data_IF_870556858556
#
_entry.id   IF_870556858556
#
_cell.length_a   1.000
_cell.length_b   1.000
_cell.length_c   1.000
_cell.angle_alpha   90.00
_cell.angle_beta   90.00
_cell.angle_gamma   90.00
#
_symmetry.space_group_name_H-M   'P 1'
#
loop_
_entity.id
_entity.type
_entity.pdbx_description
1 polymer ?
#
# COMPACT_ATOMS: atom_id res chain seq x y z
N UNK A 1 -9.34 -6.58 21.82
CA UNK A 1 -9.33 -5.40 20.73
C UNK A 1 -10.33 -4.98 20.73
N UNK A 2 -10.70 -3.26 20.51
CA UNK A 2 -12.00 -2.90 20.73
C UNK A 2 -13.03 -3.70 19.84
N UNK A 3 -14.29 -3.66 20.35
CA UNK A 3 -15.45 -4.07 19.54
C UNK A 3 -15.43 -3.17 17.69
N UNK A 4 -14.85 -3.70 16.69
CA UNK A 4 -15.19 -2.65 15.77
C UNK A 4 -16.82 -2.78 15.05
N UNK A 5 -17.30 -1.66 14.69
CA UNK A 5 -18.57 -1.30 14.06
C UNK A 5 -18.43 -1.73 12.64
N UNK A 6 -18.27 -2.29 11.85
CA UNK A 6 -18.14 -2.41 10.76
C UNK A 6 -16.81 -3.82 10.79
N UNK A 7 -16.18 -4.27 9.67
CA UNK A 7 -15.54 -5.35 9.21
C UNK A 7 -14.24 -4.74 9.36
N UNK A 8 -13.83 -4.04 10.36
CA UNK A 8 -12.13 -3.21 10.19
C UNK A 8 -11.12 -4.48 11.01
N UNK A 9 -11.36 -5.04 11.81
CA UNK A 9 -10.77 -5.89 12.44
C UNK A 9 -9.99 -7.24 11.28
N UNK A 10 -11.13 -7.26 10.33
CA UNK A 10 -11.08 -8.58 9.00
C UNK A 10 -10.22 -7.12 8.10
N UNK A 11 -10.30 -6.31 8.29
CA UNK A 11 -9.46 -5.40 6.85
C UNK A 11 -8.19 -4.88 7.18
N UNK A 12 -8.19 -5.01 8.54
CA UNK A 12 -6.97 -4.84 8.90
C UNK A 12 -5.53 -6.24 9.20
N UNK A 13 -6.07 -7.02 9.23
CA UNK A 13 -5.68 -8.68 9.12
C UNK A 13 -5.35 -8.70 7.80
N UNK A 14 -6.46 -8.56 6.58
CA UNK A 14 -6.14 -8.57 5.16
C UNK A 14 -5.03 -7.51 4.74
N UNK A 15 -5.10 -6.75 5.24
CA UNK A 15 -4.04 -5.33 4.84
C UNK A 15 -2.55 -5.78 5.25
N UNK A 16 -2.42 -6.38 7.03
CA UNK A 16 -1.30 -6.74 6.89
C UNK A 16 -0.50 -8.03 6.19
N UNK A 17 -1.71 -8.75 5.99
CA UNK A 17 -1.19 -9.97 5.29
C UNK A 17 -0.90 -9.51 3.83
N UNK A 18 -1.22 -8.69 3.35
CA UNK A 18 -1.21 -8.16 1.87
C UNK A 18 0.45 -6.81 1.51
N UNK A 19 0.65 -6.60 3.02
CA UNK A 19 1.89 -6.07 3.05
C UNK A 19 3.27 -6.48 3.25
N UNK A 20 2.87 -7.92 4.03
CA UNK A 20 3.64 -9.12 4.77
C UNK A 20 3.99 -9.97 3.06
N UNK A 21 3.24 -10.20 2.34
CA UNK A 21 3.43 -10.61 1.19
C UNK A 21 4.11 -9.60 -0.28
N UNK A 22 3.65 -9.06 0.30
CA UNK A 22 4.43 -7.71 -0.59
C UNK A 22 5.87 -7.99 -0.56
N UNK A 23 6.45 -7.83 0.65
CA UNK A 23 8.19 -7.46 0.76
C UNK A 23 8.70 -9.08 0.35
N UNK A 24 7.60 -10.39 0.94
CA UNK A 24 7.86 -11.72 0.85
C UNK A 24 8.38 -11.63 -0.70
N UNK A 25 7.49 -11.22 -2.01
CA UNK A 25 7.46 -11.17 -3.33
C UNK A 25 8.85 -11.19 -3.54
N UNK A 26 9.01 -9.81 -2.80
CA UNK A 26 10.37 -9.37 -3.03
C UNK A 26 11.58 -9.33 -2.71
N UNK A 27 11.87 -9.93 -1.61
CA UNK A 27 12.85 -10.87 -0.95
C UNK A 27 13.42 -12.54 -1.38
N UNK A 28 12.04 -12.87 -1.90
CA UNK A 28 12.29 -14.08 -2.94
C UNK A 28 13.51 -14.28 -3.97
N UNK A 29 13.46 -13.06 -4.60
CA UNK A 29 14.36 -12.98 -6.12
C UNK A 29 15.94 -12.47 -5.66
N UNK A 30 16.18 -12.09 -4.47
CA UNK A 30 17.93 -11.60 -4.08
C UNK A 30 17.93 -10.26 -4.41
N UNK A 31 16.96 -9.33 -5.10
CA UNK A 31 16.54 -8.08 -5.61
C UNK A 31 16.50 -7.43 -4.11
N UNK A 32 18.03 -6.89 -3.31
CA UNK A 32 17.90 -5.93 -2.18
C UNK A 32 17.24 -4.67 -1.69
N UNK A 33 16.60 -3.87 -3.14
CA UNK A 33 15.60 -2.90 -2.80
C UNK A 33 14.39 -2.76 -3.96
N UNK A 34 13.48 -2.66 -3.04
CA UNK A 34 11.80 -2.05 -3.91
C UNK A 34 12.43 -0.63 -4.76
N UNK A 35 11.83 -1.05 -6.34
CA UNK A 35 11.78 0.47 -7.05
C UNK A 35 11.32 1.57 -6.06
N UNK A 36 10.43 1.27 -4.97
CA UNK A 36 10.20 2.40 -4.13
C UNK A 36 10.91 3.06 -3.03
N UNK A 37 11.95 1.89 -2.64
CA UNK A 37 13.01 2.26 -1.41
C UNK A 37 13.65 2.94 -2.54
N UNK A 38 14.14 2.62 -3.90
CA UNK A 38 15.31 3.32 -5.11
C UNK A 38 14.53 5.16 -4.74
N UNK A 39 13.18 5.32 -4.67
CA UNK A 39 12.41 6.55 -5.08
C UNK A 39 12.27 7.03 -4.59
N UNK A 40 12.13 6.60 -2.86
CA UNK A 40 12.40 7.13 -1.64
C UNK A 40 13.51 7.96 -1.41
N UNK A 41 14.31 6.98 -1.55
CA UNK A 41 16.35 7.62 -1.47
C UNK A 41 16.31 8.35 -2.50
N UNK A 42 15.93 8.41 -3.22
CA UNK A 42 16.37 10.11 -4.23
C UNK A 42 15.28 11.11 -3.57
N UNK A 43 14.64 11.48 -2.73
CA UNK A 43 13.61 12.71 -2.20
C UNK A 43 12.38 12.60 -3.11
N UNK A 44 11.72 11.31 -3.86
CA UNK A 44 10.69 11.37 -4.64
C UNK A 44 9.84 10.85 -4.04
N UNK A 45 9.63 10.55 -2.84
CA UNK A 45 8.60 9.32 -2.34
C UNK A 45 7.57 10.18 -2.34
N UNK A 46 7.20 11.59 -1.40
CA UNK A 46 5.75 12.30 -1.66
C UNK A 46 5.31 11.93 -2.82
N UNK A 47 5.85 12.22 -4.00
CA UNK A 47 5.23 12.40 -5.14
C UNK A 47 4.92 11.07 -5.73
N UNK A 48 5.69 10.29 -5.31
CA UNK A 48 5.55 8.86 -5.80
C UNK A 48 4.08 8.48 -4.79
N UNK A 49 4.30 8.34 -4.00
CA UNK A 49 2.86 7.60 -2.71
C UNK A 49 1.47 8.37 -3.45
N UNK A 50 1.57 9.89 -2.75
CA UNK A 50 0.24 10.19 -3.65
C UNK A 50 0.34 10.16 -4.98
N UNK A 51 1.01 10.14 -6.11
CA UNK A 51 0.77 9.90 -7.56
C UNK A 51 -0.15 8.22 -7.16
N UNK A 52 -0.04 7.41 -6.79
CA UNK A 52 -0.49 5.85 -6.36
C UNK A 52 -1.21 6.01 -6.01
N UNK A 53 -1.61 6.67 -4.95
CA UNK A 53 -3.20 6.71 -4.21
C UNK A 53 -4.26 7.49 -4.88
N UNK A 54 -3.93 8.36 -6.07
CA UNK A 54 -4.63 9.30 -6.56
C UNK A 54 -4.92 8.15 -8.32
N UNK A 55 -4.20 7.42 -8.95
CA UNK A 55 -4.03 5.68 -9.62
C UNK A 55 -5.13 5.27 -9.27
N UNK A 56 -4.73 4.33 -7.95
CA UNK A 56 -5.81 3.00 -8.15
C UNK A 56 -7.17 3.90 -7.11
N UNK A 57 -7.03 5.24 -6.40
CA UNK A 57 -8.61 6.09 -6.39
C UNK A 57 -9.17 5.99 -7.52
N UNK A 58 -8.63 6.38 -9.11
CA UNK A 58 -9.35 6.81 -9.80
C UNK A 58 -9.66 5.01 -10.65
N UNK A 59 -9.10 4.85 -10.53
CA UNK A 59 -9.48 2.91 -10.82
C UNK A 59 -10.31 2.60 -10.56
N UNK A 60 -10.43 2.45 -9.03
CA UNK A 60 -11.83 1.68 -8.30
C UNK A 60 -13.41 1.80 -8.49
N UNK A 61 -13.81 0.83 -9.48
CA UNK A 61 -15.07 0.84 -9.84
C UNK A 61 -14.72 1.42 -11.54
N UNK A 62 -13.86 1.39 -12.08
CA UNK A 62 -13.68 1.58 -13.37
C UNK A 62 -13.08 0.48 -14.05
N UNK A 63 -12.05 -0.01 -13.89
CA UNK A 63 -10.98 -0.99 -14.22
C UNK A 63 -11.17 -2.27 -13.15
N UNK A 64 -11.93 -3.63 -14.02
CA UNK A 64 -12.40 -4.59 -13.00
C UNK A 64 -13.25 -4.07 -12.09
N UNK A 65 -13.96 -3.49 -12.28
CA UNK A 65 -15.23 -2.98 -11.32
C UNK A 65 -14.73 -2.66 -10.13
N UNK A 66 -14.83 -2.79 -8.97
CA UNK A 66 -15.03 -2.61 -7.39
C UNK A 66 -13.86 -3.79 -7.08
N UNK A 67 -12.48 -3.69 -7.52
CA UNK A 67 -11.41 -4.42 -7.41
C UNK A 67 -11.06 -4.26 -6.16
N UNK A 68 -11.06 -5.10 -5.19
CA UNK A 68 -10.60 -4.64 -3.72
C UNK A 68 -8.97 -4.36 -3.62
N UNK A 69 -8.38 -4.58 -4.36
CA UNK A 69 -6.51 -4.42 -4.57
C UNK A 69 -6.61 -2.88 -4.85
N UNK A 70 -7.49 -2.55 -5.21
CA UNK A 70 -7.17 -0.82 -5.86
C UNK A 70 -7.45 -0.10 -4.28
N UNK A 71 -8.46 -0.52 -3.75
CA UNK A 71 -8.43 0.19 -1.96
C UNK A 71 -7.12 -0.69 -1.05
N UNK A 72 -6.59 -1.65 -1.27
CA UNK A 72 -5.74 -1.95 -0.65
C UNK A 72 -4.29 -1.59 -0.96
N UNK A 73 -4.23 -1.02 -2.28
CA UNK A 73 -3.03 -0.08 -2.46
C UNK A 73 -2.93 1.11 -2.26
N UNK A 74 -4.31 1.82 -2.21
CA UNK A 74 -4.70 3.38 -1.54
C UNK A 74 -4.02 2.97 -0.06
N UNK A 75 -4.26 2.06 0.68
CA UNK A 75 -4.11 2.52 2.31
C UNK A 75 -2.49 1.57 2.29
N UNK A 76 -1.97 0.91 1.40
CA UNK A 76 -0.28 0.58 1.66
C UNK A 76 0.28 1.60 1.41
N UNK A 77 -0.10 2.68 -0.08
CA UNK A 77 0.36 3.58 -0.40
C UNK A 77 0.80 4.97 0.77
N UNK A 78 -0.83 4.64 2.00
CA UNK A 78 -1.00 6.04 2.55
C UNK A 78 0.21 4.75 3.50
N UNK A 79 0.23 4.19 4.14
CA UNK A 79 1.20 3.92 4.87
C UNK A 79 2.88 4.03 4.39
N UNK A 80 2.80 3.86 3.36
CA UNK A 80 4.36 4.40 3.22
C UNK A 80 4.24 5.85 3.29
N UNK A 81 3.91 6.81 2.83
CA UNK A 81 4.06 7.85 3.35
C UNK A 81 3.79 8.08 4.83
N UNK A 82 2.88 7.60 5.56
CA UNK A 82 3.37 7.83 7.00
C UNK A 82 4.73 7.51 7.57
N UNK A 83 4.64 6.73 6.49
CA UNK A 83 6.56 5.90 7.54
C UNK A 83 7.52 6.93 6.95
N UNK A 84 7.16 7.65 6.15
CA UNK A 84 8.27 8.95 5.65
C UNK A 84 8.00 10.23 6.84
N UNK A 85 6.86 10.75 6.81
CA UNK A 85 6.23 11.95 7.27
C UNK A 85 6.45 12.00 8.64
N UNK A 86 6.36 10.48 9.59
CA UNK A 86 5.58 10.53 10.70
C UNK A 86 6.26 9.56 11.62
N UNK A 87 7.39 8.75 11.11
CA UNK A 87 8.35 7.53 11.89
C UNK A 87 9.01 7.46 10.83
#
# INVERSE_FOLDING_TARGET
MPEYKFNEGQIIKELKQYVDKTYESHYANGVKRQATEIIIDQGHGTGFCMGNILKYAQRYGKKEGKNKNDLLKVIHYAIIQLSQDHY
#
